data_IF_705112273475
#
_entry.id   IF_705112273475
#
_cell.length_a   1.000
_cell.length_b   1.000
_cell.length_c   1.000
_cell.angle_alpha   90.00
_cell.angle_beta   90.00
_cell.angle_gamma   90.00
#
_symmetry.space_group_name_H-M   'P 1'
#
loop_
_entity.id
_entity.type
_entity.pdbx_description
1 polymer ?
#
# COMPACT_ATOMS: atom_id res chain seq x y z
N UNK A 1 9.02 -8.88 9.20
CA UNK A 1 9.08 -9.86 9.85
C UNK A 1 10.58 -10.30 10.64
N UNK A 2 11.32 -11.06 9.57
CA UNK A 2 12.72 -11.40 9.31
C UNK A 2 13.42 -10.39 10.54
N UNK A 3 13.72 -9.30 10.23
CA UNK A 3 14.19 -8.37 10.70
C UNK A 3 13.87 -8.38 12.91
N UNK A 4 12.58 -8.43 12.52
CA UNK A 4 11.73 -8.70 13.51
C UNK A 4 12.58 -10.08 14.94
N UNK A 5 12.66 -10.32 14.07
CA UNK A 5 13.56 -12.20 14.46
C UNK A 5 14.53 -12.42 15.03
N UNK A 6 15.66 -11.50 14.11
CA UNK A 6 17.15 -10.96 14.10
C UNK A 6 17.06 -10.19 15.58
N UNK A 7 16.52 -9.11 15.93
CA UNK A 7 16.54 -8.60 17.18
C UNK A 7 15.96 -9.48 17.89
N UNK A 8 15.07 -10.42 18.31
CA UNK A 8 14.79 -11.51 19.17
C UNK A 8 16.32 -12.07 19.56
N UNK A 9 16.52 -13.05 18.09
CA UNK A 9 18.17 -13.46 18.15
C UNK A 9 18.89 -13.23 18.93
N UNK A 10 19.40 -11.89 18.73
CA UNK A 10 20.26 -10.71 18.76
C UNK A 10 20.49 -10.72 20.20
N UNK A 11 19.17 -10.09 21.35
CA UNK A 11 18.78 -10.11 22.90
C UNK A 11 19.05 -11.52 23.66
N UNK A 12 18.48 -12.28 22.49
CA UNK A 12 18.64 -13.62 23.35
C UNK A 12 20.35 -14.35 23.40
N UNK A 13 21.14 -14.03 22.27
CA UNK A 13 22.40 -13.96 22.21
C UNK A 13 23.05 -13.05 23.58
N UNK A 14 23.01 -12.27 23.78
CA UNK A 14 23.04 -11.31 24.67
C UNK A 14 22.90 -11.11 26.27
N UNK A 15 22.06 -12.32 26.13
CA UNK A 15 21.68 -12.49 27.46
C UNK A 15 20.65 -10.99 27.91
N UNK A 16 20.06 -10.63 27.34
CA UNK A 16 19.51 -9.53 27.22
C UNK A 16 17.97 -9.41 27.49
N UNK A 17 17.39 -9.18 28.98
CA UNK A 17 15.72 -9.31 29.10
C UNK A 17 15.48 -7.87 29.05
N UNK A 18 14.55 -7.32 28.71
CA UNK A 18 13.79 -6.05 28.20
C UNK A 18 12.76 -5.96 29.45
N UNK A 19 12.59 -4.86 29.53
CA UNK A 19 11.51 -4.78 30.79
C UNK A 19 10.15 -4.70 30.35
N UNK A 20 9.68 -4.44 29.02
CA UNK A 20 8.46 -4.90 28.10
C UNK A 20 8.68 -6.00 27.45
N UNK A 21 7.70 -6.87 27.24
CA UNK A 21 7.73 -7.77 25.99
C UNK A 21 7.14 -7.08 24.59
N UNK A 22 8.80 -7.54 24.07
CA UNK A 22 9.17 -7.84 22.61
C UNK A 22 8.22 -8.89 21.81
N UNK A 23 7.39 -8.10 20.80
CA UNK A 23 6.39 -9.16 19.82
C UNK A 23 6.80 -9.12 18.10
N UNK A 24 7.05 -10.11 17.73
CA UNK A 24 7.43 -10.00 16.30
C UNK A 24 6.20 -10.33 15.54
N UNK A 25 5.57 -9.89 14.54
CA UNK A 25 4.37 -10.34 13.91
C UNK A 25 4.52 -10.16 12.34
N UNK A 26 3.72 -11.31 11.67
CA UNK A 26 3.52 -11.65 10.20
C UNK A 26 2.53 -11.05 9.94
N UNK A 27 2.10 -9.78 8.98
CA UNK A 27 0.91 -9.52 8.90
C UNK A 27 -0.31 -10.31 7.84
N UNK A 28 -0.94 -11.05 7.24
CA UNK A 28 -1.17 -12.31 6.43
C UNK A 28 -1.90 -11.19 5.49
N UNK A 29 -1.84 -11.39 4.44
CA UNK A 29 -2.16 -10.55 2.94
C UNK A 29 -2.24 -9.28 3.47
N UNK A 30 -0.92 -9.00 3.98
CA UNK A 30 -0.19 -7.48 3.49
C UNK A 30 0.02 -6.78 2.06
N UNK A 31 0.63 -7.66 0.88
CA UNK A 31 0.62 -7.14 -0.16
C UNK A 31 -1.11 -7.02 -0.81
N UNK A 32 -1.92 -7.77 -0.33
CA UNK A 32 -2.95 -8.32 -1.25
C UNK A 32 -3.23 -8.73 -2.33
N UNK A 33 -2.17 -9.78 -2.95
CA UNK A 33 -2.04 -10.07 -4.13
C UNK A 33 -3.40 -10.97 -4.81
N UNK A 34 -4.12 -12.07 -4.01
CA UNK A 34 -4.54 -12.93 -4.04
C UNK A 34 -6.04 -12.35 -3.37
N UNK A 35 -6.37 -12.13 -2.27
CA UNK A 35 -7.10 -11.05 -1.74
C UNK A 35 -7.61 -9.79 -1.46
N UNK A 36 -7.85 -8.78 -2.09
CA UNK A 36 -7.77 -7.43 -1.95
C UNK A 36 -9.19 -6.79 -1.47
N UNK A 37 -8.89 -5.97 -0.61
CA UNK A 37 -7.09 -5.15 -0.87
C UNK A 37 -6.27 -5.41 -0.07
N UNK A 38 -5.08 -4.91 0.12
CA UNK A 38 -4.20 -4.81 0.77
C UNK A 38 -3.93 -4.73 2.56
N UNK A 39 -2.76 -5.11 3.19
CA UNK A 39 -2.76 -4.78 4.58
C UNK A 39 -4.50 -5.14 5.34
N UNK A 40 -4.93 -6.07 5.09
CA UNK A 40 -6.27 -6.44 5.53
C UNK A 40 -6.26 -7.06 7.06
N UNK A 41 -5.26 -7.71 7.43
CA UNK A 41 -4.75 -7.74 8.41
C UNK A 41 -4.50 -7.11 9.73
N UNK A 42 -3.49 -6.25 9.14
CA UNK A 42 -3.21 -5.16 10.39
C UNK A 42 -4.56 -4.15 10.22
N UNK A 43 -5.41 -3.82 9.56
CA UNK A 43 -6.80 -3.10 9.40
C UNK A 43 -7.55 -3.72 10.16
N UNK A 44 -7.91 -5.21 10.17
CA UNK A 44 -8.88 -5.94 11.02
C UNK A 44 -8.08 -5.54 12.18
N UNK A 45 -6.92 -5.72 12.65
CA UNK A 45 -6.35 -5.78 14.10
C UNK A 45 -6.55 -4.66 14.74
N UNK A 46 -6.53 -3.63 14.09
CA UNK A 46 -6.72 -1.88 14.88
C UNK A 46 -8.47 -1.66 14.74
N UNK A 47 -8.76 -2.47 14.02
CA UNK A 47 -10.42 -2.51 13.98
C UNK A 47 -11.06 -1.57 12.43
N UNK A 48 -10.23 -1.27 11.76
CA UNK A 48 -10.45 -0.54 10.75
C UNK A 48 -11.68 -1.13 9.90
N UNK A 49 -11.50 -2.92 9.53
CA UNK A 49 -12.09 -3.78 9.42
C UNK A 49 -12.74 -4.91 10.17
N UNK A 50 -13.86 -4.86 9.68
CA UNK A 50 -14.89 -6.04 10.46
C UNK A 50 -14.08 -7.18 9.85
N UNK A 51 -13.96 -8.31 11.00
CA UNK A 51 -13.55 -9.89 10.87
C UNK A 51 -14.31 -10.60 9.71
N UNK A 52 -15.31 -10.36 10.09
CA UNK A 52 -16.82 -11.49 9.12
C UNK A 52 -16.53 -11.08 7.90
N UNK A 53 -16.55 -9.84 7.61
CA UNK A 53 -16.10 -8.86 6.08
C UNK A 53 -14.46 -9.70 5.64
N UNK A 54 -13.60 -9.19 6.54
CA UNK A 54 -12.39 -10.15 6.11
C UNK A 54 -12.40 -11.52 5.99
N UNK A 55 -12.88 -12.21 5.91
CA UNK A 55 -13.12 -13.46 6.12
C UNK A 55 -13.90 -13.67 5.22
N UNK A 56 -15.03 -12.84 4.42
CA UNK A 56 -15.65 -13.00 3.35
C UNK A 56 -15.15 -12.47 2.16
N UNK A 57 -13.84 -12.36 2.41
CA UNK A 57 -13.45 -11.74 1.00
C UNK A 57 -12.83 -12.94 -0.29
N UNK A 58 -13.17 -12.79 -1.32
CA UNK A 58 -13.26 -13.48 -2.56
C UNK A 58 -11.93 -13.02 -3.09
N UNK A 59 -11.03 -14.06 -3.79
CA UNK A 59 -10.18 -13.72 -4.33
C UNK A 59 -10.17 -14.03 -5.77
N UNK A 60 -9.29 -13.78 -6.53
CA UNK A 60 -9.56 -13.80 -7.99
C UNK A 60 -9.66 -15.04 -8.52
N UNK A 61 -9.63 -16.23 -8.05
CA UNK A 61 -9.54 -17.60 -8.07
C UNK A 61 -10.58 -18.23 -7.18
N UNK A 62 -11.86 -17.32 -7.26
CA UNK A 62 -13.27 -17.54 -6.32
C UNK A 62 -13.02 -18.26 -5.01
N UNK A 63 -11.68 -18.29 -3.87
CA UNK A 63 -11.61 -18.73 -2.94
C UNK A 63 -12.12 -18.00 -2.02
N UNK A 64 -12.51 -18.57 -0.85
CA UNK A 64 -12.90 -17.33 0.40
C UNK A 64 -11.79 -17.24 1.53
N UNK A 65 -11.37 -15.92 1.59
CA UNK A 65 -10.17 -15.84 2.66
C UNK A 65 -10.18 -16.80 4.18
N UNK A 66 -11.17 -16.59 4.75
CA UNK A 66 -11.37 -17.55 6.09
C UNK A 66 -11.18 -18.96 5.70
N UNK A 67 -11.57 -19.46 4.58
CA UNK A 67 -11.56 -20.80 4.14
C UNK A 67 -10.14 -21.05 3.95
N UNK A 68 -9.38 -20.55 3.72
CA UNK A 68 -7.80 -20.32 3.20
C UNK A 68 -7.09 -20.33 4.34
N UNK A 69 -7.00 -19.31 5.25
CA UNK A 69 -7.17 -19.24 6.90
C UNK A 69 -6.94 -20.69 7.58
N UNK A 70 -8.14 -20.78 6.97
CA UNK A 70 -8.60 -22.55 8.27
C UNK A 70 -7.86 -23.53 7.48
N UNK A 71 -7.45 -24.07 5.98
CA UNK A 71 -7.14 -24.79 5.62
C UNK A 71 -5.72 -24.66 5.57
N UNK A 72 -5.36 -23.54 5.93
CA UNK A 72 -3.58 -23.54 6.08
C UNK A 72 -3.21 -23.49 7.57
N UNK A 73 -3.85 -23.91 8.51
CA UNK A 73 -4.23 -23.97 9.65
C UNK A 73 -3.76 -22.52 10.58
N UNK A 74 -4.41 -21.53 9.70
CA UNK A 74 -3.71 -20.07 10.59
C UNK A 74 -4.80 -19.07 10.85
N UNK A 75 -5.85 -19.39 10.94
CA UNK A 75 -7.28 -19.02 11.30
C UNK A 75 -6.82 -18.53 13.06
N UNK A 76 -6.21 -19.08 13.71
CA UNK A 76 -5.98 -18.99 14.51
C UNK A 76 -6.88 -18.87 15.53
N UNK A 77 -6.22 -19.06 17.14
CA UNK A 77 -7.65 -19.04 18.41
C UNK A 77 -7.73 -18.02 18.93
N UNK A 78 -7.39 -16.81 18.44
CA UNK A 78 -7.09 -15.74 19.65
C UNK A 78 -7.82 -14.49 18.77
N UNK A 79 -8.85 -14.04 19.37
CA UNK A 79 -9.60 -12.57 18.36
C UNK A 79 -8.45 -11.66 18.21
N UNK A 80 -8.77 -11.56 16.39
CA UNK A 80 -7.52 -10.29 15.84
C UNK A 80 -8.16 -9.39 16.49
N UNK A 81 -7.74 -8.45 17.35
CA UNK A 81 -7.98 -7.16 17.87
C UNK A 81 -6.78 -6.73 18.52
N UNK A 82 -6.24 -5.25 18.48
CA UNK A 82 -5.65 -4.84 19.21
C UNK A 82 -5.62 -5.03 20.44
N UNK A 83 -4.52 -4.72 21.42
CA UNK A 83 -4.58 -4.47 22.84
C UNK A 83 -3.60 -3.55 22.95
N UNK A 84 -3.35 -3.28 24.57
CA UNK A 84 -1.97 -2.18 24.59
C UNK A 84 -0.81 -2.58 23.84
N UNK A 85 -0.22 -1.17 23.17
CA UNK A 85 0.85 -1.54 22.47
C UNK A 85 1.71 -0.39 22.91
N UNK A 86 2.68 -0.26 23.21
CA UNK A 86 3.48 0.73 23.24
C UNK A 86 3.77 1.05 22.52
N UNK A 87 4.44 0.66 21.46
CA UNK A 87 5.05 1.36 19.98
C UNK A 87 5.06 0.05 19.08
N UNK A 88 4.99 0.70 17.86
CA UNK A 88 5.22 -0.17 16.34
C UNK A 88 6.32 -0.18 15.89
N UNK A 89 7.27 -1.05 15.61
CA UNK A 89 8.21 -0.62 14.10
C UNK A 89 8.33 -1.40 13.23
N UNK A 90 8.37 -0.90 12.25
CA UNK A 90 8.92 -1.72 11.16
C UNK A 90 10.22 -1.38 10.30
N UNK A 91 10.87 -2.36 9.24
CA UNK A 91 12.05 -2.30 8.84
C UNK A 91 11.65 -2.70 7.14
N UNK A 92 11.66 -2.26 6.50
CA UNK A 92 11.57 -2.24 4.88
C UNK A 92 12.02 -1.50 4.20
N UNK A 93 12.27 -2.63 2.79
CA UNK A 93 12.77 -1.61 1.63
C UNK A 93 12.41 -0.31 1.30
N UNK A 94 12.75 0.83 0.70
CA UNK A 94 12.29 1.94 0.30
C UNK A 94 11.07 1.42 -0.99
N UNK A 95 11.67 0.52 -1.72
CA UNK A 95 10.63 0.22 -2.84
C UNK A 95 10.85 1.73 -3.94
N UNK A 96 11.74 2.10 -3.75
CA UNK A 96 12.30 3.00 -4.86
C UNK A 96 13.41 3.25 -5.07
N UNK A 97 13.96 4.57 -5.69
CA UNK A 97 15.49 4.52 -5.87
C UNK A 97 16.21 5.21 -5.51
N UNK A 98 16.06 5.91 -4.32
CA UNK A 98 16.32 7.06 -3.54
C UNK A 98 17.96 6.99 -3.10
N UNK A 99 17.26 6.04 -2.15
CA UNK A 99 18.17 5.68 -0.99
C UNK A 99 19.46 4.93 -1.97
N UNK A 100 19.39 3.89 -2.80
CA UNK A 100 20.76 3.74 -3.60
C UNK A 100 20.90 4.65 -4.31
N UNK A 101 20.23 5.14 -5.02
CA UNK A 101 20.94 6.33 -6.00
C UNK A 101 21.89 7.53 -5.08
N UNK A 102 21.58 8.15 -4.21
CA UNK A 102 22.35 8.57 -3.43
C UNK A 102 23.33 8.16 -2.15
N UNK A 103 23.46 7.23 -2.92
CA UNK A 103 24.30 5.74 -1.76
C UNK A 103 24.00 6.29 -0.50
N UNK A 104 22.68 6.13 0.12
CA UNK A 104 22.39 6.00 1.49
C UNK A 104 22.19 4.92 1.96
N UNK A 105 22.56 4.88 3.47
CA UNK A 105 22.42 3.40 4.04
C UNK A 105 20.81 3.11 4.54
N UNK A 106 20.68 4.78 5.01
CA UNK A 106 19.25 4.14 5.47
C UNK A 106 18.12 5.52 5.49
N UNK A 107 16.96 5.09 5.03
CA UNK A 107 15.86 6.01 5.32
C UNK A 107 14.86 6.32 6.53
N UNK A 108 14.87 7.02 7.00
CA UNK A 108 14.24 7.36 8.26
C UNK A 108 13.04 8.31 7.51
N UNK A 109 11.75 7.45 8.14
CA UNK A 109 10.30 7.42 6.91
C UNK A 109 9.86 8.70 8.35
N UNK A 110 9.59 9.48 7.88
CA UNK A 110 8.88 10.94 8.34
C UNK A 110 7.25 10.89 7.70
N UNK A 111 6.87 10.19 7.24
CA UNK A 111 5.71 9.92 6.78
C UNK A 111 5.03 9.23 5.25
N UNK A 112 3.97 9.37 4.70
CA UNK A 112 3.75 8.59 3.99
C UNK A 112 2.84 9.63 2.81
N UNK A 113 3.24 9.55 1.13
CA UNK A 113 2.37 9.94 1.04
C UNK A 113 0.90 10.30 0.45
N UNK A 114 -0.02 11.41 0.66
CA UNK A 114 -1.06 11.18 0.64
C UNK A 114 -1.79 10.75 -0.53
N UNK A 115 -2.56 9.56 -0.83
CA UNK A 115 -2.87 8.74 -1.35
C UNK A 115 -4.76 9.01 -1.79
N UNK A 116 -5.10 9.58 -2.98
CA UNK A 116 -6.60 9.06 -3.19
C UNK A 116 -6.52 8.20 -4.04
N UNK A 117 -7.43 6.91 -3.88
CA UNK A 117 -7.93 6.28 -5.07
C UNK A 117 -9.15 5.70 -5.10
N UNK A 118 -10.18 5.26 -5.84
CA UNK A 118 -11.06 5.14 -6.18
C UNK A 118 -11.08 3.53 -7.27
N UNK A 119 -12.46 3.19 -6.85
CA UNK A 119 -13.11 2.24 -7.56
C UNK A 119 -14.29 2.41 -8.12
N UNK A 120 -14.48 2.24 -9.81
CA UNK A 120 -15.92 2.92 -10.57
C UNK A 120 -15.82 1.57 -11.44
N UNK A 121 -17.21 1.87 -11.77
CA UNK A 121 -17.72 0.98 -12.50
C UNK A 121 -18.53 1.79 -13.86
N UNK A 122 -18.91 1.11 -15.01
CA UNK A 122 -19.10 1.66 -16.15
C UNK A 122 -20.33 0.50 -16.75
N UNK A 123 -21.18 1.45 -16.73
CA UNK A 123 -22.65 0.24 -17.51
C UNK A 123 -23.10 1.19 -18.72
N UNK A 124 -23.11 0.16 -19.69
CA UNK A 124 -23.13 0.17 -21.49
C UNK A 124 -24.53 -0.88 -21.74
N UNK A 125 -23.90 -1.25 -22.73
CA UNK A 125 -25.18 -1.94 -23.81
C UNK A 125 -24.26 -2.85 -24.52
N UNK A 126 -24.53 -3.97 -24.08
CA UNK A 126 -24.41 -4.87 -25.63
C UNK A 126 -24.75 -4.44 -26.95
N UNK A 127 -24.03 -4.79 -28.07
CA UNK A 127 -24.43 -4.89 -29.22
C UNK A 127 -23.62 -5.66 -30.30
N UNK A 128 -23.85 -5.80 -31.52
CA UNK A 128 -22.85 -5.91 -32.47
C UNK A 128 -21.69 -5.16 -32.49
N UNK A 129 -20.15 -5.54 -32.99
CA UNK A 129 -19.03 -4.68 -33.11
C UNK A 129 -19.29 -4.38 -34.46
N UNK A 130 -19.55 -5.10 -35.42
CA UNK A 130 -19.51 -4.74 -36.75
C UNK A 130 -21.03 -3.87 -37.52
N UNK A 131 -22.10 -4.44 -37.30
CA UNK A 131 -23.64 -3.27 -37.74
C UNK A 131 -23.70 -2.21 -36.97
N UNK A 132 -23.41 -2.45 -35.41
CA UNK A 132 -24.18 -1.32 -34.92
C UNK A 132 -23.42 0.49 -35.14
N UNK A 133 -23.91 1.43 -35.43
CA UNK A 133 -23.21 2.15 -35.88
C UNK A 133 -22.39 3.12 -34.56
N UNK A 134 -21.50 3.63 -35.12
CA UNK A 134 -20.69 3.99 -34.03
C UNK A 134 -21.36 5.51 -33.05
N UNK A 135 -22.19 6.32 -33.07
CA UNK A 135 -23.08 6.76 -32.57
C UNK A 135 -24.11 6.33 -31.74
N UNK A 136 -24.61 5.05 -31.92
CA UNK A 136 -25.13 4.42 -31.27
C UNK A 136 -24.88 3.38 -29.99
N UNK A 137 -23.41 3.25 -30.44
CA UNK A 137 -22.63 2.21 -29.37
C UNK A 137 -22.62 2.68 -27.67
N UNK A 138 -22.67 2.35 -27.18
CA UNK A 138 -22.74 2.04 -25.39
C UNK A 138 -21.75 1.01 -25.00
N UNK A 139 -20.08 1.37 -25.14
CA UNK A 139 -19.40 0.73 -25.37
C UNK A 139 -18.68 0.35 -23.66
N UNK A 140 -19.12 0.03 -22.27
CA UNK A 140 -17.77 0.22 -21.44
C UNK A 140 -16.88 -0.17 -21.03
N UNK A 141 -16.20 -0.82 -21.48
CA UNK A 141 -14.77 -1.29 -21.74
C UNK A 141 -14.10 0.22 -22.40
N UNK A 142 -14.51 0.54 -23.56
CA UNK A 142 -13.90 1.88 -24.07
C UNK A 142 -14.11 2.45 -23.44
N UNK A 143 -15.28 3.02 -22.16
CA UNK A 143 -15.20 3.83 -21.59
C UNK A 143 -14.30 3.90 -20.68
N UNK A 144 -14.30 2.58 -19.54
CA UNK A 144 -12.97 2.51 -18.56
C UNK A 144 -11.44 2.74 -19.29
N UNK A 145 -11.17 2.21 -20.62
CA UNK A 145 -9.89 2.16 -21.26
C UNK A 145 -9.93 4.09 -21.08
N UNK A 146 -10.60 4.65 -21.52
CA UNK A 146 -10.83 5.82 -21.51
C UNK A 146 -10.25 6.89 -20.41
N UNK A 147 -11.16 6.14 -19.03
CA UNK A 147 -10.68 6.93 -17.87
C UNK A 147 -9.34 6.26 -17.47
N UNK A 148 -8.67 5.13 -17.38
CA UNK A 148 -7.12 5.12 -17.09
C UNK A 148 -6.29 5.20 -18.01
N UNK A 149 -6.36 5.69 -19.49
CA UNK A 149 -5.88 7.10 -20.22
C UNK A 149 -5.60 8.25 -19.68
N UNK A 150 -6.67 8.96 -19.05
CA UNK A 150 -6.95 10.17 -18.62
C UNK A 150 -6.36 10.44 -16.83
N UNK A 151 -6.24 9.30 -16.50
CA UNK A 151 -5.31 9.51 -15.35
C UNK A 151 -4.12 9.12 -15.26
N UNK A 152 -3.34 8.29 -16.00
CA UNK A 152 -1.98 8.42 -16.70
C UNK A 152 -1.78 9.64 -17.14
N UNK A 153 -2.29 10.02 -17.59
CA UNK A 153 -2.20 11.69 -18.05
C UNK A 153 -2.27 12.69 -17.06
N UNK A 154 -2.93 12.16 -16.31
CA UNK A 154 -2.87 13.24 -14.95
C UNK A 154 -1.20 13.06 -14.04
N UNK A 155 -1.19 11.55 -13.92
CA UNK A 155 0.50 11.43 -13.42
C UNK A 155 1.70 12.43 -14.26
N UNK A 156 1.34 12.42 -15.46
CA UNK A 156 2.13 13.03 -16.20
C UNK A 156 2.45 14.61 -16.46
N UNK A 157 0.98 15.21 -16.12
CA UNK A 157 0.77 16.65 -15.52
C UNK A 157 1.42 17.00 -14.17
N UNK A 158 1.73 16.21 -13.46
CA UNK A 158 2.31 16.33 -12.23
C UNK A 158 3.63 15.76 -11.48
N UNK A 159 3.91 15.07 -12.20
CA UNK A 159 5.38 14.13 -12.70
C UNK A 159 6.68 15.11 -11.95
N UNK A 160 7.03 16.18 -12.67
CA UNK A 160 7.91 17.50 -12.61
C UNK A 160 7.88 17.44 -10.80
N UNK A 161 6.53 17.58 -10.69
CA UNK A 161 6.42 17.86 -8.55
C UNK A 161 5.95 16.28 -7.75
N UNK A 162 6.92 15.58 -8.49
CA UNK A 162 6.58 13.96 -7.91
C UNK A 162 5.17 13.49 -7.62
N UNK A 163 4.16 13.80 -8.52
CA UNK A 163 3.00 13.30 -8.33
C UNK A 163 2.81 11.96 -9.30
N UNK A 164 1.95 11.45 -9.27
CA UNK A 164 2.24 10.22 -9.60
C UNK A 164 0.35 9.49 -9.94
N UNK A 165 0.10 9.10 -10.76
CA UNK A 165 -1.37 8.27 -10.64
C UNK A 165 -0.94 7.19 -11.80
N UNK A 166 -2.19 6.26 -11.12
CA UNK A 166 -1.61 4.88 -11.25
C UNK A 166 -3.31 4.59 -11.88
N UNK A 167 -3.06 3.52 -12.96
CA UNK A 167 -4.33 2.97 -13.81
C UNK A 167 -4.01 1.27 -13.61
N UNK A 168 -4.62 0.83 -12.23
CA UNK A 168 -4.18 -0.59 -11.81
C UNK A 168 -4.93 -1.75 -12.33
N UNK A 169 -6.09 -1.46 -12.74
CA UNK A 169 -7.08 -2.57 -13.15
C UNK A 169 -7.90 -2.23 -14.11
N UNK A 170 -8.47 -2.79 -14.86
CA UNK A 170 -9.70 -2.97 -16.21
C UNK A 170 -10.10 -4.42 -16.02
N UNK A 171 -11.62 -4.49 -15.11
CA UNK A 171 -12.22 -5.30 -16.08
C UNK A 171 -13.26 -5.49 -16.72
N UNK A 172 -13.74 -5.83 -18.03
CA UNK A 172 -15.06 -5.99 -18.46
C UNK A 172 -15.83 -7.10 -18.49
N UNK A 173 -16.93 -7.22 -19.24
CA UNK A 173 -18.08 -8.32 -19.64
C UNK A 173 -19.36 -7.62 -20.51
N UNK A 174 -19.57 -8.70 -21.30
CA UNK A 174 -18.97 -10.00 -21.95
C UNK A 174 -17.35 -9.50 -22.32
N UNK A 175 -16.70 -9.78 -22.20
CA UNK A 175 -14.96 -9.90 -22.65
C UNK A 175 -14.84 -10.81 -23.51
N UNK A 176 -15.71 -10.67 -24.82
CA UNK A 176 -15.71 -11.46 -26.31
C UNK A 176 -15.89 -11.03 -27.34
N UNK A 177 -14.91 -10.93 -28.20
CA UNK A 177 -14.94 -10.20 -30.09
C UNK A 177 -16.01 -10.80 -30.77
N UNK A 178 -17.00 -9.57 -30.79
CA UNK A 178 -17.90 -9.73 -31.87
C UNK A 178 -18.95 -9.03 -31.18
N UNK A 179 -18.51 -8.61 -29.63
CA UNK A 179 -19.74 -7.90 -28.71
C UNK A 179 -19.04 -6.70 -27.72
N UNK A 180 -19.82 -5.66 -27.93
CA UNK A 180 -19.35 -4.72 -26.71
C UNK A 180 -20.07 -4.64 -25.91
N UNK A 181 -18.67 -4.58 -25.02
CA UNK A 181 -19.26 -4.77 -23.67
C UNK A 181 -20.62 -3.93 -22.92
N UNK A 182 -21.12 -4.38 -22.05
CA UNK A 182 -22.10 -3.48 -21.50
C UNK A 182 -21.67 -3.18 -19.97
N UNK A 183 -20.84 -3.94 -19.39
CA UNK A 183 -20.37 -3.49 -18.10
C UNK A 183 -18.76 -3.99 -17.87
N UNK A 184 -18.40 -2.44 -17.03
CA UNK A 184 -16.59 -2.25 -16.84
C UNK A 184 -16.12 -1.80 -15.45
N UNK A 185 -15.34 -2.34 -14.73
CA UNK A 185 -15.08 -2.24 -13.86
C UNK A 185 -13.58 -1.55 -14.06
N UNK A 186 -13.27 -0.22 -13.01
CA UNK A 186 -11.93 0.11 -13.12
C UNK A 186 -11.36 0.25 -11.87
N UNK A 187 -10.25 0.41 -11.61
CA UNK A 187 -9.36 0.77 -10.41
C UNK A 187 -8.50 1.91 -10.08
N UNK A 188 -8.34 3.10 -9.84
CA UNK A 188 -7.62 3.78 -9.89
C UNK A 188 -6.77 4.63 -8.60
N UNK A 189 -5.54 5.35 -8.55
CA UNK A 189 -5.21 5.57 -7.41
C UNK A 189 -4.66 7.20 -8.12
N UNK A 190 -4.32 8.47 -7.42
CA UNK A 190 -3.54 9.19 -6.92
C UNK A 190 -2.64 9.68 -5.98
N UNK A 191 -1.66 10.27 -5.92
CA UNK A 191 -0.77 10.71 -4.95
C UNK A 191 0.25 11.48 -5.55
N UNK A 192 0.22 12.50 -4.33
CA UNK A 192 1.22 13.66 -4.29
C UNK A 192 2.07 13.79 -2.65
N UNK A 193 2.94 14.39 -2.63
CA UNK A 193 3.52 15.15 -1.39
C UNK A 193 2.99 15.94 -0.34
N UNK A 194 2.65 16.91 -1.46
CA UNK A 194 1.78 17.58 -1.00
C UNK A 194 -0.22 17.29 -1.09
N UNK A 195 -0.89 17.47 0.36
CA UNK A 195 -2.23 16.92 0.53
C UNK A 195 -3.07 17.86 -0.42
N UNK A 196 -3.01 18.88 -0.76
CA UNK A 196 -4.04 20.22 -1.60
C UNK A 196 -3.74 19.23 -2.74
N UNK A 197 -2.36 19.20 -3.78
CA UNK A 197 -2.32 18.75 -4.70
C UNK A 197 -2.81 17.57 -5.05
N UNK A 198 -2.62 16.53 -4.54
CA UNK A 198 -3.30 15.19 -4.01
C UNK A 198 -5.25 15.07 -4.22
N UNK A 199 -5.52 16.03 -3.49
CA UNK A 199 -6.89 16.28 -3.26
C UNK A 199 -7.27 17.00 -5.14
N UNK A 200 -6.56 17.62 -5.44
CA UNK A 200 -6.44 18.42 -6.61
C UNK A 200 -6.47 17.53 -7.91
N UNK A 201 -5.64 16.33 -7.49
CA UNK A 201 -5.31 15.44 -8.79
C UNK A 201 -6.63 14.57 -8.57
N UNK A 202 -6.79 14.19 -7.49
CA UNK A 202 -8.30 13.17 -7.02
C UNK A 202 -9.39 13.87 -7.99
N UNK A 203 -9.61 14.88 -7.86
CA UNK A 203 -10.81 16.01 -8.22
C UNK A 203 -10.43 15.72 -9.97
N UNK A 204 -10.03 16.09 -10.57
CA UNK A 204 -9.45 15.30 -12.00
C UNK A 204 -9.40 14.16 -12.52
N UNK A 205 -9.31 13.62 -11.79
CA UNK A 205 -9.27 11.69 -12.14
C UNK A 205 -10.87 11.59 -12.22
N UNK A 206 -11.87 12.09 -10.64
CA UNK A 206 -13.37 12.07 -11.01
C UNK A 206 -14.21 12.57 -11.94
N UNK A 207 -13.40 13.94 -12.52
CA UNK A 207 -13.93 14.67 -13.78
C UNK A 207 -13.86 13.61 -14.85
N UNK A 208 -12.65 13.13 -15.07
CA UNK A 208 -12.57 12.17 -16.09
C UNK A 208 -13.03 11.17 -16.44
N UNK A 209 -13.53 10.40 -15.01
CA UNK A 209 -14.07 9.28 -15.19
C UNK A 209 -15.39 9.65 -15.48
N UNK A 210 -16.50 10.28 -15.27
CA UNK A 210 -17.72 11.04 -15.89
C UNK A 210 -17.73 11.37 -17.47
N UNK A 211 -16.70 12.12 -17.50
CA UNK A 211 -16.44 12.79 -19.17
C UNK A 211 -15.96 11.32 -19.69
N UNK A 212 -15.33 10.77 -19.65
CA UNK A 212 -14.92 9.31 -20.22
C UNK A 212 -16.09 8.21 -20.37
N UNK A 213 -17.50 8.27 -19.76
CA UNK A 213 -18.43 7.84 -19.59
C UNK A 213 -19.44 8.35 -20.37
N UNK A 214 -19.47 9.17 -20.27
CA UNK A 214 -20.40 10.54 -21.23
C UNK A 214 -20.11 9.96 -22.68
N UNK A 215 -18.70 10.22 -23.15
CA UNK A 215 -18.05 10.42 -24.46
C UNK A 215 -18.24 8.67 -25.27
N UNK A 216 -18.48 8.11 -24.29
CA UNK A 216 -19.18 6.73 -24.58
C UNK A 216 -20.71 6.10 -24.85
N UNK A 217 -21.21 6.79 -24.10
CA UNK A 217 -23.00 7.05 -24.00
C UNK A 217 -22.95 5.88 -22.83
N UNK A 218 -22.17 5.80 -22.13
CA UNK A 218 -22.38 5.03 -20.90
C UNK A 218 -22.91 5.78 -19.44
N UNK A 219 -23.32 5.10 -18.69
CA UNK A 219 -23.36 5.18 -17.25
C UNK A 219 -21.98 5.08 -16.33
N UNK A 220 -21.98 5.94 -15.42
CA UNK A 220 -20.31 5.41 -14.31
C UNK A 220 -20.82 5.85 -13.45
N UNK A 221 -20.46 4.97 -12.27
CA UNK A 221 -20.85 5.15 -10.64
C UNK A 221 -19.36 4.70 -9.85
N UNK A 222 -19.21 5.71 -8.97
CA UNK A 222 -17.69 5.46 -7.86
C UNK A 222 -18.43 3.93 -7.10
N UNK A 223 -18.02 3.18 -6.76
CA UNK A 223 -17.82 1.90 -5.98
C UNK A 223 -17.32 2.23 -5.06
N UNK A 224 -16.40 2.61 -4.60
CA UNK A 224 -15.37 2.91 -3.37
C UNK A 224 -14.24 3.96 -3.83
N UNK A 225 -14.03 4.60 -2.71
CA UNK A 225 -12.81 5.57 -2.39
C UNK A 225 -12.46 5.49 -1.00
N UNK A 226 -11.04 5.50 -1.33
CA UNK A 226 -10.17 5.57 -0.06
C UNK A 226 -8.95 6.51 -0.33
N UNK A 227 -8.57 6.46 1.20
CA UNK A 227 -7.79 8.15 1.39
C UNK A 227 -6.56 7.48 2.46
N UNK A 228 -5.27 7.43 2.03
CA UNK A 228 -4.26 7.16 3.14
C UNK A 228 -3.58 7.69 3.33
N UNK A 229 -1.87 7.79 4.08
CA UNK A 229 -0.87 8.43 3.86
C UNK A 229 -1.09 9.73 4.55
N UNK A 230 0.03 10.48 4.84
CA UNK A 230 0.47 11.84 5.07
C UNK A 230 1.00 11.90 6.40
N UNK A 231 1.33 12.32 7.22
CA UNK A 231 2.17 12.76 8.62
C UNK A 231 1.20 11.90 9.26
N UNK A 232 1.60 10.96 9.71
CA UNK A 232 0.88 9.25 10.92
C UNK A 232 1.84 9.07 11.54
N UNK A 233 2.93 9.05 11.29
CA UNK A 233 4.21 8.77 12.40
C UNK A 233 4.34 9.73 13.59
N UNK A 234 5.35 8.76 14.80
CA UNK A 234 5.02 9.38 15.75
C UNK A 234 6.28 10.23 15.84
N UNK A 235 6.34 11.51 15.80
CA UNK A 235 7.35 12.29 16.08
C UNK A 235 8.51 11.70 16.40
N UNK A 236 8.49 11.84 18.04
CA UNK A 236 9.75 11.11 19.07
C UNK A 236 10.20 9.74 18.69
N UNK A 237 9.11 9.21 18.55
CA UNK A 237 9.93 7.97 17.60
C UNK A 237 11.08 8.16 16.39
N UNK A 238 10.45 8.46 15.56
CA UNK A 238 11.20 9.44 14.42
C UNK A 238 12.74 9.93 14.54
N UNK A 239 12.74 11.01 15.77
CA UNK A 239 13.81 11.68 15.97
C UNK A 239 14.74 10.55 16.91
N UNK A 240 14.26 9.67 17.97
CA UNK A 240 14.81 8.52 18.47
C UNK A 240 15.80 7.47 17.28
N UNK A 241 14.75 7.51 15.79
CA UNK A 241 15.69 6.93 14.81
C UNK A 241 16.97 7.13 14.13
N UNK A 242 16.47 8.69 14.53
CA UNK A 242 17.51 9.17 13.97
C UNK A 242 18.67 9.64 14.66
N UNK A 243 18.78 9.74 16.09
CA UNK A 243 19.53 9.73 17.08
C UNK A 243 20.42 8.69 16.70
N UNK A 244 19.84 7.63 16.85
CA UNK A 244 20.90 6.20 16.90
C UNK A 244 21.50 6.27 14.92
N UNK A 245 20.98 6.69 14.37
CA UNK A 245 21.42 6.20 12.89
C UNK A 245 23.06 7.48 12.84
N UNK A 246 22.93 8.61 13.81
CA UNK A 246 23.34 10.07 14.31
C UNK A 246 24.99 8.84 14.80
N UNK A 247 24.13 8.63 15.85
CA UNK A 247 25.48 7.94 16.66
C UNK A 247 26.00 6.69 16.52
N UNK A 248 25.65 6.05 15.11
CA UNK A 248 26.25 5.09 14.92
C UNK A 248 27.00 5.29 13.39
N UNK A 249 26.92 6.39 12.81
CA UNK A 249 27.89 7.01 12.57
C UNK A 249 27.21 6.33 10.93
N UNK A 250 25.81 6.01 10.52
CA UNK A 250 25.48 5.83 9.31
C UNK A 250 25.15 6.96 8.40
N UNK A 251 25.10 6.98 7.41
CA UNK A 251 24.75 7.25 6.04
C UNK A 251 23.44 7.30 6.02
N UNK A 252 22.53 8.45 6.23
CA UNK A 252 21.52 8.61 6.17
C UNK A 252 20.63 9.61 5.50
N UNK A 253 19.53 9.35 5.24
CA UNK A 253 18.10 10.92 5.13
C UNK A 253 17.08 10.36 5.49
N UNK A 254 16.30 12.28 5.34
CA UNK A 254 14.43 11.68 5.96
C UNK A 254 13.93 11.36 4.60
N UNK A 255 12.73 10.64 4.59
CA UNK A 255 12.31 10.32 2.93
C UNK A 255 10.88 9.71 3.91
N UNK A 256 9.83 10.16 2.71
CA UNK A 256 8.15 10.06 3.36
C UNK A 256 8.43 8.25 2.11
N UNK A 257 7.28 7.70 2.97
CA UNK A 257 6.82 6.08 1.93
C UNK A 257 5.80 6.95 0.90
N UNK A 258 6.14 6.12 -0.61
CA UNK A 258 5.45 6.20 -2.03
C UNK A 258 4.16 4.83 -1.67
N UNK A 259 4.34 4.06 -0.83
CA UNK A 259 3.56 2.90 -0.70
C UNK A 259 3.14 2.62 0.47
N UNK A 260 2.09 1.68 0.98
CA UNK A 260 1.21 1.24 2.24
C UNK A 260 1.69 0.42 2.73
N UNK A 261 1.78 0.54 3.89
CA UNK A 261 2.41 -0.38 4.96
C UNK A 261 1.34 -0.73 5.91
N UNK A 262 1.69 -1.87 6.65
CA UNK A 262 0.63 -2.17 7.92
C UNK A 262 0.95 -1.02 8.72
N UNK A 263 1.90 -0.29 8.84
CA UNK A 263 2.45 0.61 9.58
C UNK A 263 1.36 1.83 10.20
N UNK A 264 0.63 2.21 8.87
CA UNK A 264 0.08 2.90 8.96
C UNK A 264 -1.55 2.90 8.93
N UNK A 265 -1.82 1.51 9.23
CA UNK A 265 -3.06 1.30 10.33
C UNK A 265 -2.69 1.41 11.52
N UNK A 266 -1.38 0.52 12.26
CA UNK A 266 -0.69 0.63 13.37
C UNK A 266 -0.68 1.74 14.11
N UNK A 267 -0.15 3.02 13.16
CA UNK A 267 0.04 4.55 13.66
C UNK A 267 -1.30 4.99 14.21
N UNK A 268 -2.32 4.51 13.89
CA UNK A 268 -3.89 4.85 14.42
C UNK A 268 -4.40 4.27 16.02
N UNK A 269 -3.47 3.43 16.07
CA UNK A 269 -3.53 2.91 17.50
C UNK A 269 -2.81 2.90 18.40
N UNK A 270 -1.52 3.28 17.88
CA UNK A 270 -0.10 3.77 18.79
C UNK A 270 1.14 4.13 18.77
N UNK A 271 2.22 4.88 19.29
CA UNK A 271 3.13 5.12 18.55
C UNK A 271 3.65 4.54 17.25
N UNK A 272 4.39 4.89 16.25
CA UNK A 272 4.75 4.20 15.17
C UNK A 272 5.64 4.87 14.36
N UNK A 273 6.81 3.76 14.48
CA UNK A 273 7.88 4.38 13.39
C UNK A 273 7.99 3.48 11.98
N UNK A 274 8.84 4.04 11.21
CA UNK A 274 9.49 3.49 10.12
C UNK A 274 11.01 3.25 10.00
N UNK A 275 11.35 2.32 9.22
CA UNK A 275 12.94 2.72 8.53
C UNK A 275 12.99 1.55 7.67
N UNK A 276 13.64 2.90 6.39
CA UNK A 276 13.85 2.04 5.07
C UNK A 276 15.21 1.50 5.18
N UNK A 277 15.57 0.36 4.22
CA UNK A 277 16.96 -0.12 3.94
C UNK A 277 17.03 0.32 1.99
N UNK A 278 18.04 0.71 1.52
CA UNK A 278 17.80 0.38 0.02
C UNK A 278 17.76 -0.48 -0.72
N UNK A 279 16.82 -0.35 -1.26
CA UNK A 279 16.14 -0.87 -2.67
C UNK A 279 17.33 -0.97 -3.97
N UNK A 280 17.72 -2.33 -4.37
CA UNK A 280 18.60 -2.16 -5.91
C UNK A 280 17.85 -1.55 -7.18
N UNK A 281 18.66 -0.59 -7.64
CA UNK A 281 17.90 0.14 -8.89
C UNK A 281 16.16 0.61 -8.63
N UNK A 282 15.76 0.39 -7.15
CA UNK A 282 14.35 0.80 -6.84
C UNK A 282 13.43 -0.45 -7.62
N UNK A 283 13.69 -1.17 -7.89
CA UNK A 283 13.05 -2.27 -8.17
C UNK A 283 12.08 -3.13 -7.20
N UNK A 284 10.93 -3.09 -7.45
CA UNK A 284 9.89 -3.73 -6.46
C UNK A 284 8.47 -4.22 -6.76
N UNK A 285 8.15 -4.89 -6.61
CA UNK A 285 7.34 -5.93 -7.11
C UNK A 285 7.65 -6.94 -8.49
N UNK A 286 9.03 -7.45 -8.10
CA UNK A 286 9.20 -8.20 -9.69
C UNK A 286 10.32 -9.31 -9.02
N UNK A 287 10.59 -10.05 -9.82
CA UNK A 287 11.52 -11.21 -9.36
C UNK A 287 13.28 -10.78 -9.76
N UNK A 288 13.16 -9.64 -9.78
CA UNK A 288 14.49 -8.77 -10.27
C UNK A 288 14.55 -7.97 -8.53
N UNK A 289 13.45 -7.90 -7.65
CA UNK A 289 13.81 -7.42 -6.36
C UNK A 289 15.08 -7.65 -5.54
N UNK A 290 16.16 -6.81 -5.26
CA UNK A 290 16.99 -7.45 -3.96
C UNK A 290 17.58 -6.32 -3.21
N UNK A 291 17.62 -6.47 -2.63
CA UNK A 291 18.36 -5.66 -1.35
C UNK A 291 19.75 -6.73 -0.42
N UNK A 292 20.92 -5.93 -0.66
CA UNK A 292 22.02 -6.83 -0.48
C UNK A 292 22.15 -6.87 1.14
N UNK A 293 22.88 -7.97 1.57
CA UNK A 293 22.97 -7.92 2.90
C UNK A 293 23.52 -6.64 4.16
N UNK A 294 24.59 -6.37 3.46
CA UNK A 294 25.25 -4.82 3.65
C UNK A 294 23.80 -3.49 3.44
N UNK A 295 22.89 -3.73 2.84
CA UNK A 295 21.96 -2.90 3.04
C UNK A 295 20.77 -3.23 4.31
N UNK A 296 20.84 -4.17 4.75
CA UNK A 296 20.15 -4.46 5.97
C UNK A 296 20.99 -4.39 6.96
N UNK A 297 22.26 -4.24 7.27
CA UNK A 297 22.79 -4.00 8.03
C UNK A 297 22.73 -2.32 9.36
N UNK A 298 22.43 -1.65 8.44
CA UNK A 298 21.89 0.17 9.19
C UNK A 298 20.43 -0.16 9.63
N UNK A 299 20.20 -0.49 8.84
CA UNK A 299 18.29 -0.96 9.35
C UNK A 299 18.07 -1.52 10.45
N UNK A 300 18.64 -2.63 10.33
CA UNK A 300 18.66 -3.80 11.79
C UNK A 300 19.68 -3.47 12.84
N UNK A 301 20.58 -2.24 12.49
CA UNK A 301 21.41 -2.37 14.20
C UNK A 301 20.14 -0.76 14.58
N UNK A 302 19.86 0.05 14.08
CA UNK A 302 18.93 0.68 14.09
C UNK A 302 17.60 0.64 14.69
N UNK A 303 17.41 -0.37 14.21
CA UNK A 303 15.96 -1.58 14.34
C UNK A 303 16.13 -1.55 16.24
N UNK A 304 17.13 -2.47 16.17
CA UNK A 304 17.38 -3.14 17.63
C UNK A 304 17.79 -2.06 18.76
N UNK A 305 18.67 -1.03 18.49
CA UNK A 305 18.73 -0.28 19.51
C UNK A 305 17.54 0.65 19.54
N UNK A 306 16.59 0.88 18.62
CA UNK A 306 15.31 1.57 19.25
C UNK A 306 14.15 1.03 19.59
N UNK A 307 14.21 -0.42 19.66
CA UNK A 307 13.21 -1.12 20.17
C UNK A 307 13.81 -1.20 21.53
N UNK A 308 15.00 -1.76 22.02
CA UNK A 308 15.76 -1.93 22.93
C UNK A 308 15.63 -0.54 23.79
N UNK A 309 16.13 0.65 22.84
CA UNK A 309 15.74 1.65 24.35
C UNK A 309 14.58 1.93 24.20
N UNK A 310 13.59 1.68 23.70
CA UNK A 310 11.71 1.65 23.76
C UNK A 310 11.57 0.61 25.00
N UNK A 311 11.74 -0.93 24.68
CA UNK A 311 11.27 -1.46 25.92
C UNK A 311 11.77 -1.57 27.33
N UNK A 312 13.03 -0.82 27.19
CA UNK A 312 13.69 -0.91 28.76
C UNK A 312 12.92 0.67 29.24
N UNK A 313 12.64 1.64 28.84
CA UNK A 313 11.71 2.48 29.43
C UNK A 313 11.00 2.26 30.57
#
# INVERSE_FOLDING_TARGET
MLAGLEVIRCLNDAGHVTKRPIVVVDWTNEEGARFSPPMVASGCFVGKYDIDWVHDLIGDDGARFGDELERIGYNGERACKAGEIDAYFELHIEQGPILDAEKRQVGIVTGGYPVRGMRASFKGQTSHTGPTPMDLRKNALAAGARWLTAVDDIGWDFAVHDGKATAARLTAWPNKPGILSDTAEAVCDVRHPDPITTRAMAEKMRRALFESAARCGCEAQIEDEWEWGGDIFDHEMIDGIRDEAIRMGFNWRDIESQAGHDAYFLATHCPTAMIFTPCENGITHNNEENCTPQDFVAGLNILLHAVVKRADR
#
